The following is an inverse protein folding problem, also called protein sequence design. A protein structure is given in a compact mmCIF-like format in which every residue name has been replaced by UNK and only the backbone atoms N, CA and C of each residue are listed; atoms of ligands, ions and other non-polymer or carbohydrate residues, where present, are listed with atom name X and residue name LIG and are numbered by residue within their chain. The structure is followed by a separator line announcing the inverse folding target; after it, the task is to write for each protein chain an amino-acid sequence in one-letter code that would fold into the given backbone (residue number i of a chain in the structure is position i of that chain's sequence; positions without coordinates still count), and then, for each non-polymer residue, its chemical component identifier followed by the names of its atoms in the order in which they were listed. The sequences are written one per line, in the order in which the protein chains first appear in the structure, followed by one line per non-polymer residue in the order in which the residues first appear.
data_IF_740307486993
#
_entry.id   IF_740307486993
#
_cell.length_a   1.000
_cell.length_b   1.000
_cell.length_c   1.000
_cell.angle_alpha   90.00
_cell.angle_beta   90.00
_cell.angle_gamma   90.00
#
_symmetry.space_group_name_H-M   'P 1'
#
loop_
_entity.id
_entity.type
_entity.pdbx_description
1 polymer ?
#
# COMPACT_ATOMS: atom_id res chain seq x y z
N UNK A 1 26.99 -33.73 -12.98
CA UNK A 1 26.30 -33.07 -12.17
C UNK A 1 25.71 -32.25 -13.21
N UNK A 2 24.05 -32.13 -13.28
CA UNK A 2 23.92 -31.02 -14.13
C UNK A 2 24.29 -29.74 -13.86
N UNK A 3 24.97 -29.03 -15.39
CA UNK A 3 25.88 -28.03 -15.16
C UNK A 3 24.26 -26.59 -14.89
N UNK A 4 24.44 -25.73 -14.13
CA UNK A 4 23.39 -24.38 -13.53
C UNK A 4 22.90 -23.56 -14.83
N UNK A 5 22.49 -24.23 -15.68
CA UNK A 5 22.17 -23.62 -17.44
C UNK A 5 21.27 -22.15 -17.08
N UNK A 6 20.47 -22.19 -16.51
CA UNK A 6 19.32 -21.06 -15.60
C UNK A 6 19.10 -20.67 -15.02
N UNK A 7 18.90 -19.49 -14.44
CA UNK A 7 18.37 -18.82 -13.07
C UNK A 7 17.31 -19.46 -12.53
N UNK A 8 16.84 -19.68 -11.35
CA UNK A 8 15.61 -19.78 -10.31
C UNK A 8 14.63 -19.72 -10.58
N UNK A 9 13.54 -20.63 -11.44
CA UNK A 9 12.29 -20.10 -11.36
C UNK A 9 11.86 -19.81 -10.00
N UNK A 10 11.28 -18.49 -9.85
CA UNK A 10 10.56 -17.91 -8.66
C UNK A 10 11.50 -17.31 -8.06
N UNK A 11 11.23 -16.20 -7.17
CA UNK A 11 12.29 -15.50 -6.22
C UNK A 11 11.47 -16.34 -4.33
N UNK A 12 12.81 -16.71 -4.02
CA UNK A 12 12.35 -16.82 -2.44
C UNK A 12 12.10 -16.55 -1.43
N UNK A 13 12.58 -15.09 -1.47
CA UNK A 13 11.96 -14.10 -0.95
C UNK A 13 10.84 -13.93 -0.40
N UNK A 14 9.98 -14.31 -1.22
CA UNK A 14 8.13 -14.17 -1.35
C UNK A 14 7.38 -15.40 -0.52
N UNK A 15 8.30 -16.56 0.12
CA UNK A 15 7.84 -17.75 0.69
C UNK A 15 7.22 -17.25 2.33
N UNK A 16 6.95 -17.79 2.83
CA UNK A 16 5.68 -18.65 2.36
C UNK A 16 4.44 -18.31 0.98
N UNK A 17 4.27 -18.76 0.18
CA UNK A 17 3.65 -18.03 -0.88
C UNK A 17 1.95 -18.16 -0.46
N UNK A 18 1.16 -17.63 0.69
CA UNK A 18 0.03 -18.03 1.10
C UNK A 18 -0.68 -16.74 0.90
N UNK A 19 -2.32 -17.02 1.53
CA UNK A 19 -3.14 -15.78 1.22
C UNK A 19 -2.90 -14.84 2.42
N UNK A 20 -2.61 -13.44 1.87
CA UNK A 20 -2.90 -12.77 3.39
C UNK A 20 -3.97 -12.64 4.17
N UNK A 21 -3.56 -12.93 5.76
CA UNK A 21 -4.49 -12.50 6.39
C UNK A 21 -5.39 -11.76 7.03
N UNK A 22 -4.65 -10.34 6.54
CA UNK A 22 -5.24 -8.97 6.65
C UNK A 22 -5.25 -8.77 4.93
N UNK A 23 -6.26 -7.37 4.90
CA UNK A 23 -6.55 -7.05 4.13
C UNK A 23 -5.15 -5.38 3.60
N UNK A 24 -5.15 -5.02 5.11
CA UNK A 24 -3.97 -3.98 5.13
C UNK A 24 -3.25 -4.64 5.87
N UNK A 25 -1.70 -3.88 4.70
CA UNK A 25 -0.74 -5.01 5.81
C UNK A 25 -0.38 -4.11 6.69
N UNK A 26 0.66 -4.68 8.07
CA UNK A 26 0.76 -4.20 8.99
C UNK A 26 1.86 -3.21 8.29
N UNK A 27 2.77 -2.52 8.81
CA UNK A 27 4.39 -1.55 8.84
C UNK A 27 4.87 -1.57 9.46
N UNK A 28 6.46 -1.48 9.84
CA UNK A 28 7.27 -1.01 10.56
C UNK A 28 8.04 0.55 10.49
N UNK A 29 6.70 1.37 11.68
CA UNK A 29 7.16 2.44 11.10
C UNK A 29 8.02 3.30 11.75
N UNK A 30 9.25 2.63 12.81
CA UNK A 30 10.43 2.99 13.04
C UNK A 30 10.68 3.19 11.85
N UNK A 31 10.70 2.31 10.69
CA UNK A 31 11.94 2.31 9.85
C UNK A 31 11.83 3.65 8.70
N UNK A 32 10.70 3.74 8.73
CA UNK A 32 10.03 5.06 7.78
C UNK A 32 10.46 6.26 8.61
N UNK A 33 11.46 6.89 7.50
CA UNK A 33 11.31 8.53 7.35
C UNK A 33 10.96 9.47 6.79
N UNK A 34 9.99 10.63 7.02
CA UNK A 34 9.01 11.42 6.25
C UNK A 34 9.21 12.58 6.55
N UNK A 35 9.32 13.70 5.74
CA UNK A 35 9.42 15.01 6.06
C UNK A 35 7.92 16.10 6.26
N UNK A 36 6.74 15.13 6.53
CA UNK A 36 5.99 15.58 6.89
C UNK A 36 5.18 14.64 8.27
N UNK A 37 4.84 15.18 9.13
CA UNK A 37 4.42 14.26 10.23
C UNK A 37 3.50 13.02 10.57
N UNK A 38 2.86 12.69 9.31
CA UNK A 38 1.77 12.00 9.25
C UNK A 38 2.81 10.62 8.74
N UNK A 39 3.23 9.38 8.88
CA UNK A 39 4.01 8.56 7.35
C UNK A 39 3.33 7.91 6.76
N UNK A 40 2.12 8.07 6.69
CA UNK A 40 1.45 7.29 5.70
C UNK A 40 -0.06 7.51 5.76
N UNK A 41 -0.91 7.04 4.64
CA UNK A 41 -2.49 7.10 4.20
C UNK A 41 -3.14 5.98 4.05
N UNK A 42 -4.35 5.93 3.93
CA UNK A 42 -5.16 4.55 3.51
C UNK A 42 -5.63 5.39 2.25
N UNK A 43 -5.52 4.63 0.73
CA UNK A 43 -6.07 4.94 -0.11
C UNK A 43 -6.87 3.82 -1.23
N UNK A 44 -7.25 3.97 -2.07
CA UNK A 44 -8.54 3.12 -2.61
C UNK A 44 -8.03 3.27 -4.08
N UNK A 45 -7.57 1.75 -4.61
CA UNK A 45 -7.69 1.56 -6.16
C UNK A 45 -8.55 2.44 -7.16
N UNK A 46 -8.59 3.05 -7.84
CA UNK A 46 -9.66 3.38 -8.54
C UNK A 46 -9.59 2.49 -9.98
N UNK A 47 -8.27 2.92 -10.69
CA UNK A 47 -8.67 2.62 -12.09
C UNK A 47 -6.96 3.03 -12.38
N UNK A 48 -6.47 2.20 -13.08
CA UNK A 48 -5.24 3.09 -14.66
C UNK A 48 -5.96 3.47 -15.63
N UNK A 49 -5.28 4.54 -16.25
CA UNK A 49 -4.67 5.30 -17.41
C UNK A 49 -4.02 5.25 -17.54
N UNK A 50 -3.57 6.27 -18.97
CA UNK A 50 -2.26 6.88 -19.62
C UNK A 50 -2.42 8.28 -18.89
N UNK A 51 -1.43 8.72 -19.21
CA UNK A 51 -1.14 10.35 -18.79
C UNK A 51 -0.10 10.25 -19.69
N UNK A 52 -0.65 11.91 -20.43
CA UNK A 52 0.36 12.76 -21.13
C UNK A 52 1.35 12.96 -20.39
N UNK A 53 2.46 13.21 -20.14
CA UNK A 53 3.51 14.17 -19.51
C UNK A 53 4.57 14.49 -20.32
N UNK A 54 4.93 16.08 -19.88
CA UNK A 54 5.95 16.58 -20.56
C UNK A 54 7.54 16.18 -19.67
N UNK A 55 8.38 15.48 -19.82
CA UNK A 55 9.62 14.85 -19.61
C UNK A 55 10.84 15.87 -19.38
N UNK A 56 11.00 16.34 -17.91
CA UNK A 56 11.47 17.44 -17.60
C UNK A 56 13.28 16.74 -16.99
N UNK A 57 13.47 15.60 -17.24
CA UNK A 57 14.19 14.81 -16.85
C UNK A 57 16.25 15.21 -17.18
N UNK A 58 16.75 15.72 -16.66
CA UNK A 58 18.42 16.31 -17.01
C UNK A 58 18.96 14.92 -18.14
N UNK A 59 19.44 15.47 -18.89
CA UNK A 59 20.10 14.18 -19.80
C UNK A 59 18.99 12.93 -20.19
N UNK A 60 18.03 13.54 -19.97
CA UNK A 60 16.87 11.98 -20.96
C UNK A 60 16.75 12.25 -22.19
N UNK A 61 16.81 11.39 -23.29
CA UNK A 61 16.60 10.91 -24.26
C UNK A 61 15.12 11.72 -24.69
N UNK A 62 14.33 11.71 -23.72
CA UNK A 62 12.86 12.53 -23.96
C UNK A 62 12.68 13.89 -23.41
N UNK A 63 13.80 14.41 -22.45
CA UNK A 63 13.99 15.82 -22.49
C UNK A 63 12.64 16.62 -23.48
N UNK A 64 12.07 17.55 -22.48
CA UNK A 64 11.01 18.35 -23.11
C UNK A 64 10.29 17.75 -23.94
N UNK A 65 10.11 16.40 -24.13
CA UNK A 65 9.08 16.27 -25.74
C UNK A 65 7.83 15.69 -24.05
N UNK A 66 6.60 15.66 -25.05
CA UNK A 66 5.25 14.87 -24.14
C UNK A 66 5.93 13.55 -24.49
N UNK A 67 5.41 12.49 -23.18
CA UNK A 67 5.16 11.13 -23.62
C UNK A 67 4.15 10.67 -22.50
N UNK A 68 3.91 9.31 -23.07
CA UNK A 68 2.30 8.50 -22.04
C UNK A 68 2.98 7.94 -21.31
N UNK A 69 2.72 7.92 -20.00
CA UNK A 69 3.05 6.79 -19.42
C UNK A 69 1.91 6.48 -18.27
N UNK A 70 1.66 4.78 -18.16
CA UNK A 70 0.80 4.38 -17.97
C UNK A 70 1.02 4.76 -16.46
N UNK A 71 -0.47 5.05 -15.62
CA UNK A 71 -0.73 5.62 -14.29
C UNK A 71 -1.85 4.74 -13.38
N UNK A 72 -1.68 4.55 -12.22
CA UNK A 72 -2.52 4.55 -11.44
C UNK A 72 -3.32 5.56 -10.46
N UNK A 73 -4.80 5.67 -10.88
CA UNK A 73 -5.65 6.83 -9.97
C UNK A 73 -6.02 5.91 -8.69
N UNK A 74 -5.62 6.48 -7.58
CA UNK A 74 -5.81 6.46 -6.21
C UNK A 74 -6.64 7.06 -5.57
N UNK A 75 -7.88 6.87 -5.09
CA UNK A 75 -8.65 7.88 -4.27
C UNK A 75 -8.43 8.19 -2.73
N UNK A 76 -8.34 8.52 -1.99
CA UNK A 76 -8.03 9.12 -1.04
C UNK A 76 -8.85 9.59 -0.27
N UNK A 77 -9.59 9.13 -0.09
CA UNK A 77 -10.87 9.54 1.60
C UNK A 77 -10.08 9.96 2.78
N UNK A 78 -10.84 10.98 3.14
CA UNK A 78 -10.11 11.84 4.60
C UNK A 78 -9.76 10.62 5.71
N UNK A 79 -9.08 10.95 6.45
CA UNK A 79 -8.70 10.21 8.01
C UNK A 79 -9.12 11.18 8.59
N UNK A 80 -9.95 10.10 9.61
CA UNK A 80 -10.13 10.59 11.44
C UNK A 80 -9.78 9.30 12.16
N UNK A 81 -9.29 10.33 13.16
CA UNK A 81 -8.14 9.38 14.38
C UNK A 81 -9.21 8.46 15.31
N UNK A 82 -9.31 7.37 15.29
CA UNK A 82 -10.01 6.13 16.04
C UNK A 82 -9.54 6.78 17.77
N UNK A 83 -8.26 6.30 17.80
CA UNK A 83 -7.44 6.61 18.83
C UNK A 83 -6.33 6.78 19.12
N UNK A 84 -5.88 7.20 19.82
CA UNK A 84 -4.25 7.75 19.80
C UNK A 84 -3.13 6.39 21.01
N UNK A 85 -2.20 5.92 20.34
CA UNK A 85 -1.88 4.52 21.35
C UNK A 85 -0.17 5.28 21.94
N UNK A 86 0.08 5.37 22.60
CA UNK A 86 1.32 5.72 23.77
C UNK A 86 1.89 4.65 24.03
N UNK A 87 3.35 4.55 23.71
CA UNK A 87 4.36 3.50 23.76
C UNK A 87 5.31 3.86 24.96
N UNK A 88 5.85 2.96 25.36
CA UNK A 88 6.41 2.47 25.95
C UNK A 88 7.79 1.46 26.05
N UNK A 89 8.82 1.54 25.99
CA UNK A 89 9.90 0.92 25.57
C UNK A 89 9.37 -0.16 24.49
N UNK A 90 8.77 0.75 23.01
CA UNK A 90 8.07 -0.42 22.27
C UNK A 90 6.66 -0.99 22.24
N UNK A 91 6.44 -0.75 23.56
CA UNK A 91 4.93 -1.16 23.90
C UNK A 91 3.67 -0.84 24.09
N UNK A 92 2.93 -1.10 23.95
CA UNK A 92 1.67 -0.12 23.87
C UNK A 92 1.46 0.15 25.66
N UNK A 93 1.37 1.56 26.27
CA UNK A 93 1.06 1.36 27.28
C UNK A 93 -0.23 1.80 27.94
N UNK A 94 -0.65 2.93 27.11
CA UNK A 94 -1.83 2.98 26.88
C UNK A 94 -2.42 3.73 25.86
N UNK A 95 -4.04 3.57 25.69
CA UNK A 95 -5.04 3.54 24.49
C UNK A 95 -6.02 4.53 24.54
N UNK A 96 -5.74 6.11 23.85
CA UNK A 96 -7.11 6.89 24.04
C UNK A 96 -8.05 6.77 22.98
N UNK A 97 -9.14 6.94 23.11
CA UNK A 97 -9.97 6.84 21.95
C UNK A 97 -10.30 8.84 21.85
N UNK A 98 -10.33 8.73 20.46
CA UNK A 98 -10.65 10.13 19.87
C UNK A 98 -12.19 10.64 19.98
N UNK A 99 -11.92 11.99 19.73
CA UNK A 99 -13.62 12.38 20.05
C UNK A 99 -14.73 12.20 18.69
N UNK A 100 -15.85 12.38 19.01
CA UNK A 100 -16.71 12.31 17.28
C UNK A 100 -16.74 11.33 16.55
N UNK A 101 -16.40 10.21 17.15
CA UNK A 101 -16.58 8.86 16.22
C UNK A 101 -18.08 8.37 15.65
N UNK A 102 -17.62 7.85 14.14
CA UNK A 102 -19.13 8.06 13.06
C UNK A 102 -19.43 6.80 13.65
N UNK A 103 -21.08 6.59 13.65
CA UNK A 103 -21.99 4.90 14.30
C UNK A 103 -21.46 4.03 13.25
N UNK A 104 -20.60 4.20 12.32
CA UNK A 104 -20.56 3.04 11.79
C UNK A 104 -19.26 2.29 11.64
N UNK A 105 -18.45 2.87 12.83
CA UNK A 105 -17.42 2.11 13.46
C UNK A 105 -17.95 0.76 14.13
N UNK A 106 -18.98 1.25 14.77
CA UNK A 106 -19.89 0.45 15.55
C UNK A 106 -19.47 -1.54 14.97
N UNK A 107 -19.63 -1.32 13.76
CA UNK A 107 -19.56 -2.80 12.52
C UNK A 107 -18.19 -2.96 12.78
N UNK A 108 -17.19 -2.61 13.59
CA UNK A 108 -15.44 -2.87 13.03
C UNK A 108 -15.42 -3.09 14.53
N UNK A 109 -15.41 -2.57 15.38
CA UNK A 109 -14.79 -2.29 16.93
C UNK A 109 -15.79 -1.71 18.01
N UNK A 110 -16.06 -2.53 19.44
CA UNK A 110 -16.91 -2.15 20.44
C UNK A 110 -16.11 -0.79 20.75
N UNK A 111 -16.98 0.34 20.68
CA UNK A 111 -16.14 1.39 21.51
C UNK A 111 -16.85 1.12 23.01
N UNK A 112 -15.91 1.90 23.77
CA UNK A 112 -16.07 1.67 25.01
C UNK A 112 -17.15 3.41 25.68
N UNK A 113 -17.63 2.57 26.66
CA UNK A 113 -18.88 3.42 27.05
C UNK A 113 -18.51 5.00 27.84
N UNK A 114 -16.80 4.61 28.15
CA UNK A 114 -16.15 5.64 29.04
C UNK A 114 -14.74 5.48 28.12
N UNK A 115 -14.55 6.84 27.58
CA UNK A 115 -13.44 7.36 27.36
C UNK A 115 -11.96 8.25 28.23
N UNK A 116 -11.27 7.90 28.12
CA UNK A 116 -10.17 8.46 28.59
C UNK A 116 -9.73 10.01 28.00
N UNK A 117 -9.39 11.07 28.61
CA UNK A 117 -9.39 12.30 28.05
C UNK A 117 -7.18 12.50 27.82
N UNK A 118 -7.26 12.97 26.25
CA UNK A 118 -6.49 12.88 26.07
C UNK A 118 -4.83 13.86 27.14
N UNK A 119 -5.73 14.88 27.91
CA UNK A 119 -5.41 15.97 28.70
C UNK A 119 -4.80 15.31 30.18
N UNK A 120 -5.30 14.32 30.42
CA UNK A 120 -5.19 13.27 31.88
C UNK A 120 -3.95 12.28 31.81
N UNK A 121 -3.14 12.35 30.19
CA UNK A 121 -1.99 12.17 30.34
C UNK A 121 -0.77 12.38 30.49
N UNK A 122 -0.07 12.09 31.26
CA UNK A 122 1.41 12.42 31.66
C UNK A 122 2.28 11.90 30.62
N UNK A 123 3.22 13.17 29.71
CA UNK A 123 3.62 13.27 28.97
C UNK A 123 5.09 12.27 28.83
N UNK A 124 5.71 12.63 29.75
CA UNK A 124 6.95 12.08 30.50
C UNK A 124 6.98 10.49 30.57
N UNK A 125 5.81 9.55 30.48
CA UNK A 125 5.93 8.30 30.32
C UNK A 125 5.68 7.58 29.41
N UNK A 126 5.94 8.10 28.00
CA UNK A 126 5.57 7.84 26.84
C UNK A 126 6.92 8.20 26.11
N UNK A 127 7.35 7.52 25.10
CA UNK A 127 8.72 7.53 24.14
C UNK A 127 8.19 7.77 23.07
N UNK A 128 6.76 7.09 22.41
CA UNK A 128 6.65 7.30 20.84
C UNK A 128 4.91 7.23 21.44
N UNK A 129 4.36 8.00 20.07
CA UNK A 129 2.84 8.40 19.62
C UNK A 129 2.36 8.21 18.49
N UNK A 130 1.71 6.89 18.58
CA UNK A 130 1.32 6.52 17.29
C UNK A 130 -0.99 6.97 16.73
N UNK A 131 -1.14 7.07 15.85
CA UNK A 131 -2.82 6.90 15.88
C UNK A 131 -3.12 5.98 15.00
N UNK A 132 -3.89 5.36 15.61
CA UNK A 132 -4.96 4.58 14.75
C UNK A 132 -6.40 5.25 14.33
N UNK A 133 -6.21 5.17 12.89
CA UNK A 133 -7.00 5.95 12.02
C UNK A 133 -7.57 4.98 11.25
N UNK A 134 -9.19 5.58 10.69
CA UNK A 134 -9.85 5.22 9.86
C UNK A 134 -10.02 6.38 8.68
N UNK A 135 -10.67 5.41 7.85
CA UNK A 135 -10.90 5.88 6.43
C UNK A 135 -12.54 6.29 6.46
N UNK A 136 -12.43 7.36 5.89
CA UNK A 136 -14.36 8.10 5.89
C UNK A 136 -14.78 7.63 4.83
N UNK A 137 -14.80 6.60 4.19
CA UNK A 137 -15.62 5.79 3.33
C UNK A 137 -16.84 5.97 2.93
N UNK A 138 -17.87 6.69 3.54
CA UNK A 138 -19.18 7.09 3.22
C UNK A 138 -18.94 8.40 2.07
N UNK A 139 -17.61 9.14 1.70
CA UNK A 139 -17.61 9.75 0.56
C UNK A 139 -17.31 9.45 -0.63
N UNK A 140 -16.62 8.17 -0.61
CA UNK A 140 -16.34 7.35 -2.01
C UNK A 140 -17.41 6.22 -2.34
N UNK A 141 -18.36 5.96 -1.80
CA UNK A 141 -19.06 5.04 -1.84
C UNK A 141 -18.96 3.52 -2.11
N UNK A 142 -17.66 3.26 -2.31
CA UNK A 142 -16.83 2.12 -2.15
C UNK A 142 -17.64 0.68 -1.45
N UNK A 143 -17.72 1.37 0.23
CA UNK A 143 -18.14 0.20 0.92
C UNK A 143 -18.87 0.67 2.51
N UNK A 144 -19.40 0.84 3.22
CA UNK A 144 -19.78 0.86 4.42
C UNK A 144 -19.22 0.56 5.28
N UNK A 145 -18.25 0.08 5.43
CA UNK A 145 -17.37 -0.34 6.94
C UNK A 145 -15.86 0.00 6.35
N UNK A 146 -15.65 0.92 7.36
CA UNK A 146 -14.29 2.14 7.01
C UNK A 146 -12.84 1.06 7.16
N UNK A 147 -11.85 1.18 6.55
CA UNK A 147 -10.64 0.34 6.73
C UNK A 147 -10.07 1.34 8.36
N UNK A 148 -9.39 0.51 8.77
CA UNK A 148 -8.76 0.82 10.54
C UNK A 148 -7.04 0.26 10.22
N UNK A 149 -6.36 1.34 10.45
CA UNK A 149 -4.78 0.73 10.64
C UNK A 149 -3.55 1.73 11.46
N UNK A 150 -3.19 1.71 11.92
CA UNK A 150 -1.89 1.98 12.96
C UNK A 150 -0.93 2.94 11.94
N UNK A 151 -0.95 4.14 12.41
CA UNK A 151 0.12 5.02 11.30
C UNK A 151 0.50 6.06 12.21
N UNK A 152 1.84 5.74 11.61
CA UNK A 152 3.07 6.39 12.71
C UNK A 152 3.56 7.81 12.72
N UNK A 153 3.53 8.78 13.89
CA UNK A 153 3.91 10.15 13.78
C UNK A 153 5.61 10.05 13.27
N UNK A 154 5.85 11.50 12.87
CA UNK A 154 7.38 11.73 12.81
C UNK A 154 7.55 12.74 13.52
N UNK A 155 8.89 13.02 13.76
CA UNK A 155 9.23 14.41 14.99
C UNK A 155 9.45 14.23 16.40
N UNK A 156 9.53 15.00 17.21
CA UNK A 156 9.52 15.04 18.04
C UNK A 156 8.29 14.62 18.99
N UNK A 157 8.40 14.50 20.20
CA UNK A 157 7.37 14.07 21.33
C UNK A 157 6.51 14.89 21.01
N UNK A 158 6.68 16.37 21.37
CA UNK A 158 5.24 17.61 21.26
C UNK A 158 4.90 17.83 20.04
N UNK A 159 5.88 17.90 19.19
CA UNK A 159 5.08 17.67 17.77
C UNK A 159 3.99 16.81 17.40
N UNK A 160 4.65 15.51 17.96
CA UNK A 160 3.60 14.55 17.57
C UNK A 160 2.32 14.61 18.31
N UNK A 161 2.67 14.94 19.99
CA UNK A 161 1.66 15.47 20.41
C UNK A 161 0.57 16.48 20.36
N UNK A 162 0.70 17.26 19.42
CA UNK A 162 -0.01 18.84 19.50
C UNK A 162 -0.56 18.63 18.03
N UNK A 163 0.30 17.75 17.16
CA UNK A 163 -0.91 17.41 16.13
C UNK A 163 -1.77 16.34 16.37
N UNK A 164 -1.60 15.21 17.18
CA UNK A 164 -3.20 14.66 17.65
C UNK A 164 -3.98 15.33 18.16
N UNK A 165 -3.50 16.70 19.31
CA UNK A 165 -4.99 17.75 19.94
C UNK A 165 -5.21 18.36 18.86
N UNK A 166 -4.89 18.62 17.64
CA UNK A 166 -5.69 19.76 16.65
C UNK A 166 -6.45 18.80 15.81
N UNK A 167 -6.04 17.46 15.35
CA UNK A 167 -6.11 16.81 14.57
C UNK A 167 -7.39 16.04 15.36
N UNK A 168 -7.79 15.80 16.61
CA UNK A 168 -8.99 14.92 17.44
C UNK A 168 -10.11 15.10 16.66
N UNK A 169 -10.98 14.20 16.16
CA UNK A 169 -12.28 14.12 15.55
C UNK A 169 -12.43 15.37 14.19
N UNK A 170 -11.29 15.52 14.19
CA UNK A 170 -11.20 16.65 12.39
C UNK A 170 -10.66 15.46 11.60
N UNK A 171 -11.42 16.11 10.32
CA UNK A 171 -10.72 15.05 9.20
C UNK A 171 -9.39 15.59 8.14
N UNK A 172 -8.42 14.77 8.53
CA UNK A 172 -7.35 14.54 7.82
C UNK A 172 -7.04 14.75 6.31
N UNK A 173 -6.60 15.40 5.95
CA UNK A 173 -7.01 15.31 4.33
C UNK A 173 -5.28 14.76 3.74
N UNK A 174 -4.99 14.33 2.55
CA UNK A 174 -4.30 13.75 1.53
C UNK A 174 -2.91 14.54 1.71
N UNK A 175 -3.76 16.17 1.18
CA UNK A 175 -2.60 16.94 0.36
C UNK A 175 -2.51 17.88 1.25
N UNK A 176 -2.53 17.55 2.39
CA UNK A 176 -1.45 18.19 3.41
C UNK A 176 -0.17 17.44 3.90
N UNK A 177 -0.26 16.19 3.66
CA UNK A 177 0.81 15.38 3.99
C UNK A 177 1.52 14.53 2.86
N UNK A 178 1.52 14.73 1.40
CA UNK A 178 2.28 15.08 0.54
C UNK A 178 2.00 15.36 -0.36
N UNK A 179 2.95 15.30 -1.80
CA UNK A 179 3.68 16.71 -2.21
C UNK A 179 3.60 15.83 -3.63
N UNK A 180 3.16 16.99 -5.11
CA UNK A 180 3.66 16.53 -6.36
C UNK A 180 5.10 16.37 -6.60
N UNK A 181 5.15 15.52 -7.11
CA UNK A 181 7.02 14.19 -7.60
C UNK A 181 7.68 14.12 -6.30
N UNK A 182 7.06 13.69 -5.23
CA UNK A 182 7.33 12.98 -4.38
C UNK A 182 7.47 11.39 -4.18
N UNK A 183 7.97 10.36 -4.11
CA UNK A 183 8.74 9.15 -3.78
C UNK A 183 7.83 8.79 -2.66
N UNK A 184 6.49 7.25 -3.10
CA UNK A 184 6.03 7.10 -1.89
C UNK A 184 6.16 5.52 -2.45
N UNK A 185 5.62 4.91 -1.53
CA UNK A 185 5.91 3.10 -1.16
C UNK A 185 4.14 3.11 -0.87
N UNK A 186 3.85 2.45 -1.98
CA UNK A 186 2.54 1.80 -2.01
C UNK A 186 2.64 0.08 -1.40
N UNK A 187 1.85 -0.37 -0.27
CA UNK A 187 1.56 -1.60 0.28
C UNK A 187 0.38 -2.43 0.18
N UNK A 188 0.24 -3.63 -0.60
CA UNK A 188 -1.15 -3.64 -0.26
C UNK A 188 -1.65 -5.32 -0.67
N UNK A 189 -2.07 -5.74 -1.12
CA UNK A 189 -2.42 -6.99 -1.53
C UNK A 189 -3.19 -7.44 -3.21
N UNK A 190 -2.01 -8.32 -3.73
CA UNK A 190 -1.82 -8.22 -4.84
C UNK A 190 -3.38 -9.15 -5.03
N UNK A 191 -4.11 -8.79 -6.51
CA UNK A 191 -5.36 -9.96 -6.88
C UNK A 191 -5.10 -11.19 -6.93
N UNK A 192 -6.14 -11.86 -6.41
CA UNK A 192 -6.20 -13.57 -6.35
C UNK A 192 -6.35 -13.82 -7.16
N UNK A 193 -5.90 -15.48 -7.43
CA UNK A 193 -5.95 -16.04 -8.58
C UNK A 193 -6.40 -17.43 -8.47
N UNK A 194 -6.67 -17.67 -7.06
CA UNK A 194 -6.69 -18.98 -6.67
C UNK A 194 -5.81 -20.03 -6.34
N UNK A 195 -5.79 -21.17 -6.33
CA UNK A 195 -5.16 -22.23 -6.85
C UNK A 195 -4.35 -22.59 -8.47
N UNK A 196 -3.37 -22.43 -8.45
CA UNK A 196 -2.36 -22.80 -9.68
C UNK A 196 -1.67 -23.53 -9.73
N UNK A 197 -1.11 -24.48 -10.88
CA UNK A 197 -0.30 -24.96 -11.21
C UNK A 197 1.40 -23.84 -11.37
N UNK A 198 2.37 -24.81 -11.17
CA UNK A 198 3.80 -24.33 -11.09
C UNK A 198 3.95 -23.89 -12.25
N UNK A 199 3.69 -23.85 -13.67
CA UNK A 199 4.08 -23.28 -14.68
C UNK A 199 3.36 -21.51 -14.69
N UNK A 200 2.26 -21.35 -14.07
CA UNK A 200 1.38 -19.65 -14.10
C UNK A 200 2.10 -19.48 -13.20
N UNK A 201 2.15 -20.02 -11.75
CA UNK A 201 2.99 -19.91 -10.20
C UNK A 201 4.24 -19.32 -10.16
N UNK A 202 5.03 -20.25 -10.77
CA UNK A 202 6.23 -19.97 -10.93
C UNK A 202 7.15 -19.50 -12.05
N UNK A 203 6.49 -19.94 -13.35
CA UNK A 203 6.95 -19.53 -14.91
C UNK A 203 8.28 -20.91 -15.31
N UNK A 204 7.53 -21.66 -14.38
CA UNK A 204 8.58 -23.21 -15.23
C UNK A 204 7.75 -23.65 -16.56
N UNK A 205 9.05 -23.72 -16.94
CA UNK A 205 8.70 -24.14 -18.94
C UNK A 205 7.48 -25.23 -19.13
N UNK A 206 7.23 -25.24 -19.68
CA UNK A 206 6.25 -26.74 -20.35
C UNK A 206 6.88 -27.36 -20.36
N UNK A 207 6.64 -28.95 -20.15
CA UNK A 207 7.14 -30.48 -20.58
C UNK A 207 6.37 -30.30 -22.34
N UNK A 208 7.77 -31.59 -22.67
CA UNK A 208 7.29 -31.28 -24.10
C UNK A 208 5.57 -32.03 -24.55
N UNK A 209 5.04 -31.58 -25.78
CA UNK A 209 3.83 -31.81 -26.06
C UNK A 209 3.37 -33.71 -25.96
N UNK A 210 3.88 -34.30 -26.12
CA UNK A 210 3.88 -35.77 -26.12
C UNK A 210 4.19 -36.43 -24.89
N UNK A 211 4.53 -35.72 -23.31
CA UNK A 211 4.52 -36.05 -22.27
C UNK A 211 3.46 -36.66 -21.80
N UNK A 212 3.76 -37.89 -21.15
CA UNK A 212 2.65 -38.67 -20.82
C UNK A 212 2.63 -38.36 -18.78
N UNK A 213 1.49 -38.09 -18.35
CA UNK A 213 0.91 -37.48 -17.27
C UNK A 213 1.09 -36.34 -17.32
N UNK A 214 0.58 -35.44 -18.26
CA UNK A 214 0.73 -33.88 -18.38
C UNK A 214 1.93 -33.13 -18.97
N UNK A 215 1.52 -31.94 -19.80
CA UNK A 215 2.69 -30.82 -19.41
C UNK A 215 2.63 -29.90 -18.92
N UNK A 216 1.79 -29.08 -18.27
CA UNK A 216 2.14 -28.41 -17.00
C UNK A 216 2.68 -28.50 -15.81
N UNK A 217 3.57 -29.58 -15.78
CA UNK A 217 4.16 -30.03 -14.21
C UNK A 217 5.64 -29.74 -14.17
N UNK A 218 6.71 -29.04 -13.46
CA UNK A 218 7.41 -29.38 -13.34
C UNK A 218 8.43 -31.00 -13.81
N UNK A 219 9.77 -31.55 -14.10
CA UNK A 219 9.45 -32.31 -14.85
C UNK A 219 10.35 -33.35 -13.98
N UNK A 220 11.51 -33.24 -13.13
CA UNK A 220 12.05 -33.60 -11.91
C UNK A 220 11.76 -32.67 -10.70
N UNK A 221 11.40 -33.30 -9.65
CA UNK A 221 10.83 -32.54 -7.98
C UNK A 221 12.28 -32.54 -7.33
N UNK A 222 13.56 -33.35 -7.69
CA UNK A 222 14.46 -33.80 -6.96
C UNK A 222 14.98 -34.73 -6.97
N UNK A 223 16.30 -34.70 -6.28
CA UNK A 223 17.35 -36.18 -6.31
C UNK A 223 16.72 -37.04 -5.64
N UNK A 224 17.20 -38.42 -5.49
CA UNK A 224 16.92 -39.43 -4.91
C UNK A 224 17.43 -39.19 -3.05
N UNK A 225 18.27 -38.26 -2.86
CA UNK A 225 19.30 -38.10 -1.66
C UNK A 225 19.26 -36.53 -1.92
N UNK A 226 18.39 -36.11 -0.71
CA UNK A 226 17.76 -36.31 0.04
C UNK A 226 16.26 -37.12 -0.45
N UNK A 227 15.87 -37.57 0.79
CA UNK A 227 14.35 -38.33 -0.18
C UNK A 227 13.69 -37.67 0.41
N UNK A 228 13.14 -36.18 0.02
CA UNK A 228 12.34 -35.54 0.41
C UNK A 228 12.50 -34.53 -0.19
N UNK A 229 11.20 -33.59 -0.53
CA UNK A 229 10.94 -32.61 -1.78
C UNK A 229 10.93 -31.37 -0.91
N UNK A 230 12.38 -30.24 -1.29
CA UNK A 230 12.42 -29.31 -0.52
C UNK A 230 10.93 -28.05 -0.63
N UNK A 231 11.31 -27.33 -0.01
CA UNK A 231 10.69 -26.14 -0.28
C UNK A 231 10.78 -25.48 -1.37
N UNK A 232 12.19 -25.47 -1.98
CA UNK A 232 12.61 -25.22 -3.09
C UNK A 232 11.92 -25.12 -4.41
N UNK A 233 11.18 -26.49 -4.16
CA UNK A 233 10.88 -26.98 -5.52
C UNK A 233 8.90 -26.23 -5.82
N UNK A 234 9.86 -26.03 -7.45
CA UNK A 234 7.90 -25.23 -7.60
C UNK A 234 7.07 -25.91 -8.21
N UNK A 235 6.32 -25.43 -6.56
CA UNK A 235 4.95 -26.88 -6.44
C UNK A 235 3.56 -25.85 -6.83
N UNK A 236 2.63 -26.33 -7.30
CA UNK A 236 0.75 -25.96 -7.19
C UNK A 236 0.62 -25.05 -6.12
N UNK A 237 -0.35 -24.41 -5.92
CA UNK A 237 -0.33 -23.62 -4.90
C UNK A 237 -1.52 -22.46 -4.88
N UNK A 238 -1.54 -21.24 -3.99
CA UNK A 238 -2.18 -20.66 -3.95
C UNK A 238 -1.50 -19.57 -4.61
N UNK A 239 -1.66 -18.81 -5.69
CA UNK A 239 -1.22 -17.74 -6.17
C UNK A 239 -2.34 -16.43 -5.97
N UNK A 240 -1.58 -15.17 -5.20
CA UNK A 240 -2.08 -13.82 -5.71
C UNK A 240 -2.66 -13.73 -4.11
N UNK A 241 -3.33 -12.48 -3.63
CA UNK A 241 -4.11 -12.67 -2.12
C UNK A 241 -2.34 -12.29 -1.36
N UNK A 242 -1.20 -12.04 -2.01
CA UNK A 242 0.17 -11.91 -1.07
C UNK A 242 0.23 -10.39 -0.64
N UNK A 243 0.48 -10.20 0.75
CA UNK A 243 0.81 -8.79 0.67
C UNK A 243 2.50 -8.37 -0.07
N UNK A 244 2.36 -7.66 -0.75
CA UNK A 244 3.31 -6.72 -1.49
C UNK A 244 3.26 -5.38 -1.38
N UNK A 245 4.89 -4.62 -1.64
CA UNK A 245 4.95 -3.17 -1.46
C UNK A 245 5.83 -2.75 -2.85
N UNK A 246 5.08 -1.80 -3.32
CA UNK A 246 6.04 -1.41 -4.87
C UNK A 246 6.70 -0.17 -3.92
N UNK A 247 7.74 0.00 -4.41
CA UNK A 247 8.61 0.94 -3.24
C UNK A 247 8.93 1.90 -4.92
N UNK A 248 8.76 3.26 -4.28
CA UNK A 248 9.75 4.52 -4.88
C UNK A 248 8.55 5.32 -6.24
N UNK A 249 7.41 4.70 -6.35
CA UNK A 249 6.43 5.21 -7.15
C UNK A 249 6.16 6.76 -7.08
N UNK A 250 6.21 7.41 -8.10
CA UNK A 250 6.37 8.53 -8.03
C UNK A 250 4.91 9.32 -8.30
N UNK A 251 4.75 10.13 -7.41
CA UNK A 251 3.21 10.58 -7.26
C UNK A 251 3.45 11.94 -8.64
N UNK A 252 2.37 12.16 -9.63
CA UNK A 252 2.34 13.09 -10.71
C UNK A 252 1.54 14.16 -10.37
N UNK A 253 0.11 13.70 -10.14
CA UNK A 253 -0.67 14.41 -9.46
C UNK A 253 -1.55 14.62 -8.94
N UNK A 254 -2.18 15.45 -7.87
CA UNK A 254 -2.86 15.37 -6.92
C UNK A 254 -4.03 16.31 -6.88
N UNK A 255 -5.24 16.09 -5.94
CA UNK A 255 -6.55 17.28 -5.82
C UNK A 255 -7.24 16.75 -5.35
N UNK A 256 -8.35 17.59 -5.46
CA UNK A 256 -9.99 16.97 -5.30
C UNK A 256 -10.57 16.44 -6.69
N UNK A 257 -11.42 14.95 -6.39
CA UNK A 257 -11.50 14.37 -7.09
C UNK A 257 -12.93 14.38 -8.05
N UNK A 258 -13.29 15.21 -7.09
CA UNK A 258 -15.05 15.59 -7.89
C UNK A 258 -15.15 16.21 -9.45
N UNK A 259 -16.39 15.51 -9.86
CA UNK A 259 -15.70 16.14 -11.54
C UNK A 259 -14.83 14.98 -12.35
N UNK A 260 -13.38 15.20 -11.66
CA UNK A 260 -12.65 15.11 -13.04
C UNK A 260 -12.39 13.25 -13.34
N UNK A 261 -12.47 12.33 -12.36
CA UNK A 261 -12.83 11.39 -12.94
C UNK A 261 -13.92 10.30 -12.75
N UNK A 262 -14.95 10.38 -14.01
CA UNK A 262 -16.41 9.47 -13.93
C UNK A 262 -16.07 8.27 -14.71
N UNK A 263 -16.92 7.41 -14.31
CA UNK A 263 -17.37 5.92 -15.08
C UNK A 263 -15.73 4.95 -15.03
N UNK A 264 -14.91 5.20 -14.26
CA UNK A 264 -14.01 4.49 -13.93
C UNK A 264 -15.04 2.90 -13.89
N UNK A 265 -13.71 2.15 -15.06
CA UNK A 265 -14.40 0.75 -15.26
C UNK A 265 -14.32 -0.06 -13.94
N UNK A 266 -14.87 -0.55 -13.21
CA UNK A 266 -15.67 -1.08 -12.19
C UNK A 266 -15.27 -0.69 -10.72
N UNK A 267 -15.24 0.47 -10.93
CA UNK A 267 -14.98 1.23 -9.65
C UNK A 267 -16.52 2.56 -9.59
N UNK A 268 -16.71 3.03 -10.49
CA UNK A 268 -17.33 4.44 -10.82
C UNK A 268 -16.70 5.83 -10.93
N UNK A 269 -17.14 7.14 -10.08
CA UNK A 269 -17.03 8.08 -10.11
C UNK A 269 -15.62 8.34 -8.66
N UNK A 270 -14.90 8.86 -9.07
CA UNK A 270 -13.97 9.38 -7.74
C UNK A 270 -14.25 10.68 -7.05
N UNK A 271 -15.24 10.79 -5.70
CA UNK A 271 -15.93 11.86 -5.38
C UNK A 271 -14.93 12.35 -4.27
N UNK A 272 -13.66 12.00 -3.33
CA UNK A 272 -12.95 12.53 -2.63
C UNK A 272 -11.50 12.64 -3.01
N UNK A 273 -10.87 13.17 -2.34
CA UNK A 273 -9.17 13.25 -2.94
C UNK A 273 -8.75 12.20 -3.69
N UNK A 274 -7.82 12.87 -4.58
CA UNK A 274 -7.09 11.82 -5.72
C UNK A 274 -5.81 12.00 -5.44
N UNK A 275 -5.00 10.81 -5.41
CA UNK A 275 -3.64 11.25 -6.53
C UNK A 275 -3.20 10.23 -7.71
N UNK A 276 -2.57 10.31 -8.65
CA UNK A 276 -2.26 10.23 -9.57
C UNK A 276 -1.22 9.58 -9.58
N UNK A 277 -0.49 8.38 -9.66
CA UNK A 277 1.14 7.82 -9.26
C UNK A 277 1.22 6.87 -10.56
N UNK A 278 2.70 7.10 -10.47
CA UNK A 278 3.26 6.31 -11.92
C UNK A 278 3.06 4.85 -11.62
N UNK A 279 2.55 4.33 -12.95
CA UNK A 279 3.12 2.93 -13.07
C UNK A 279 1.80 1.66 -12.72
N UNK A 280 1.88 1.04 -12.45
CA UNK A 280 1.16 -0.18 -11.31
C UNK A 280 1.05 -0.12 -10.47
N UNK A 281 -0.04 -0.30 -9.62
CA UNK A 281 -0.31 -0.65 -8.44
C UNK A 281 -0.82 -2.20 -7.86
N UNK A 282 0.03 -2.55 -7.22
CA UNK A 282 -0.97 -3.89 -6.46
C UNK A 282 -2.45 -3.80 -6.16
N UNK A 283 -3.18 -4.79 -6.82
CA UNK A 283 -4.76 -5.50 -6.22
C UNK A 283 -5.44 -4.59 -7.17
N UNK A 284 -6.78 -5.19 -6.97
CA UNK A 284 -8.35 -4.67 -7.81
C UNK A 284 -8.29 -3.43 -7.86
N UNK A 285 -9.31 -3.40 -8.69
CA UNK A 285 -10.06 -1.79 -8.31
C UNK A 285 -10.94 -1.94 -7.08
N UNK A 286 -11.18 -0.92 -6.38
CA UNK A 286 -11.90 -0.64 -5.08
C UNK A 286 -10.94 -1.45 -4.12
N UNK A 287 -9.53 -2.11 -4.42
CA UNK A 287 -8.83 -2.77 -3.04
C UNK A 287 -8.24 -1.23 -2.23
N UNK A 288 -8.26 -1.32 -1.28
CA UNK A 288 -7.36 -1.14 -0.08
C UNK A 288 -6.08 -0.93 -0.26
N UNK A 289 -5.45 0.28 0.14
CA UNK A 289 -3.96 0.60 -0.60
C UNK A 289 -3.01 1.07 0.59
N UNK A 290 -2.55 0.77 1.11
CA UNK A 290 -1.80 1.47 2.62
C UNK A 290 -0.16 2.36 1.79
N UNK A 291 -0.51 3.80 1.88
CA UNK A 291 0.62 4.73 1.56
C UNK A 291 1.23 4.95 2.21
N UNK A 292 2.66 5.23 2.01
CA UNK A 292 3.49 5.49 2.97
C UNK A 292 4.52 6.20 2.30
N UNK A 293 5.46 7.40 2.66
CA UNK A 293 6.58 8.06 2.38
C UNK A 293 7.22 6.83 2.33
N UNK A 294 8.59 7.17 1.33
CA UNK A 294 9.60 6.37 0.81
C UNK A 294 10.16 5.81 1.83
N UNK A 295 10.02 4.48 2.47
CA UNK A 295 11.23 3.49 2.67
C UNK A 295 13.01 4.25 2.55
N UNK A 296 13.12 3.87 1.46
CA UNK A 296 14.10 4.53 1.09
C UNK A 296 14.53 5.10 -0.59
N UNK A 297 14.42 6.24 -0.62
CA UNK A 297 14.28 7.21 -1.71
C UNK A 297 15.38 6.46 -3.07
N UNK A 298 14.79 5.76 -3.74
CA UNK A 298 16.05 5.66 -5.19
C UNK A 298 16.40 6.86 -6.04
N UNK A 299 18.09 7.20 -5.91
CA UNK A 299 18.72 8.20 -6.87
C UNK A 299 17.41 8.37 -8.41
N UNK A 300 17.76 6.88 -8.46
CA UNK A 300 17.51 7.00 -10.20
C UNK A 300 15.80 7.56 -10.37
N UNK A 301 15.24 7.22 -9.42
CA UNK A 301 13.50 7.57 -9.37
C UNK A 301 13.05 8.60 -9.35
N UNK A 302 13.97 9.67 -8.14
CA UNK A 302 14.40 10.95 -7.62
C UNK A 302 14.10 12.19 -8.77
N UNK A 303 15.66 11.27 -9.69
CA UNK A 303 16.11 12.45 -10.13
C UNK A 303 14.89 12.47 -11.69
N UNK A 304 13.87 11.80 -11.63
CA UNK A 304 13.08 12.17 -12.77
C UNK A 304 12.14 12.78 -12.73
N UNK A 305 11.69 13.97 -13.42
CA UNK A 305 10.99 14.93 -13.76
C UNK A 305 9.91 14.91 -14.77
N UNK A 306 8.52 14.69 -13.79
CA UNK A 306 7.63 14.76 -15.07
C UNK A 306 6.39 15.81 -14.80
N UNK A 307 6.14 16.64 -15.51
CA UNK A 307 5.32 17.64 -15.72
C UNK A 307 3.50 17.05 -16.05
N UNK A 308 2.84 16.71 -15.00
CA UNK A 308 1.70 16.47 -15.44
C UNK A 308 0.78 17.35 -16.34
N UNK A 309 0.35 16.68 -17.72
CA UNK A 309 -0.47 17.67 -18.98
C UNK A 309 -2.06 17.14 -18.38
N UNK A 310 -2.39 15.94 -18.43
CA UNK A 310 -3.76 15.39 -18.88
C UNK A 310 -3.44 13.25 -18.69
N UNK A 311 -4.94 13.34 -18.89
CA UNK A 311 -5.17 12.07 -18.71
C UNK A 311 -5.80 11.30 -20.11
N UNK A 312 -5.47 10.39 -20.46
CA UNK A 312 -5.37 9.13 -21.76
C UNK A 312 -6.07 8.08 -21.57
#
# INVERSE_FOLDING_TARGET
MPSKKSPRKGSLQFWPRKRANKLLPSVNWNAIDSKKILKGFICYKAGMASAAVKDLTPHSMTKDKKIAIPVTILECPPLKILSVRFYKNGKVGTEVMGENLEKELKKKVKLPKKAKKIDEIKKEDFEDIRVIVYSVVKKTGIKKSPDIIEIGLNGSYDKKFNFVKENLGKEISVLNHFEKGELVDLRGITKGKGFQGPVKRFGVTLRFHKSEKGVRGPGSIGPWHPARVTFRVPMAGQMGLHTRVVYNNKILDMGKGENKFKNIKNYGNVNSEYMVVRGSVQGSSKRQLLLTHALRETRKQKKKEYEFIELR
#
